data_IF_408678788301
#
_entry.id   IF_408678788301
#
_cell.length_a   1.000
_cell.length_b   1.000
_cell.length_c   1.000
_cell.angle_alpha   90.00
_cell.angle_beta   90.00
_cell.angle_gamma   90.00
#
_symmetry.space_group_name_H-M   'P 1'
#
loop_
_entity.id
_entity.type
_entity.pdbx_description
1 polymer ?
#
# COMPACT_ATOMS: atom_id res chain seq x y z
N UNK A 1 -35.14 51.09 71.10
CA UNK A 1 -35.21 50.03 69.87
C UNK A 1 -34.97 50.65 68.70
N UNK A 2 -33.66 51.48 67.95
CA UNK A 2 -32.82 50.57 67.31
C UNK A 2 -33.90 50.25 66.18
N UNK A 3 -33.42 50.51 65.00
CA UNK A 3 -32.40 51.68 64.58
C UNK A 3 -32.95 51.90 62.78
N UNK A 4 -32.13 53.12 62.69
CA UNK A 4 -31.83 53.71 61.68
C UNK A 4 -30.38 53.74 61.20
N UNK A 5 -30.20 53.44 59.90
CA UNK A 5 -28.67 53.46 59.43
C UNK A 5 -28.32 51.87 58.93
N UNK A 6 -27.56 51.47 58.04
CA UNK A 6 -27.13 52.37 57.06
C UNK A 6 -27.58 51.22 55.59
N UNK A 7 -28.20 52.40 54.61
CA UNK A 7 -27.43 52.33 53.07
C UNK A 7 -26.22 52.63 52.90
N UNK A 8 -25.37 51.91 52.70
CA UNK A 8 -24.02 52.08 52.37
C UNK A 8 -23.19 51.35 52.91
N UNK A 9 -22.37 50.66 51.93
CA UNK A 9 -21.33 49.92 52.58
C UNK A 9 -21.26 48.28 52.55
N UNK A 10 -21.28 47.30 51.23
CA UNK A 10 -20.90 46.60 51.11
C UNK A 10 -20.62 46.38 49.67
N UNK A 11 -19.73 47.00 49.17
CA UNK A 11 -19.21 46.81 47.83
C UNK A 11 -17.76 45.89 48.03
N UNK A 12 -17.72 44.53 47.24
CA UNK A 12 -16.80 43.42 47.02
C UNK A 12 -17.37 42.18 47.56
N UNK A 13 -17.42 41.37 46.47
CA UNK A 13 -17.19 39.84 45.82
C UNK A 13 -18.23 39.21 45.35
N UNK A 14 -17.51 39.09 44.36
CA UNK A 14 -17.36 37.44 43.66
C UNK A 14 -17.20 38.56 41.88
N UNK A 15 -16.10 38.36 41.31
CA UNK A 15 -15.73 38.17 40.47
C UNK A 15 -15.79 36.22 40.38
N UNK A 16 -15.71 35.97 38.40
CA UNK A 16 -15.47 34.51 38.69
C UNK A 16 -16.70 33.29 38.96
N UNK A 17 -17.78 33.19 37.39
CA UNK A 17 -18.07 32.17 37.33
C UNK A 17 -18.35 31.90 35.48
N UNK A 18 -17.73 32.51 35.06
CA UNK A 18 -17.69 32.17 33.41
C UNK A 18 -16.82 30.53 33.18
N UNK A 19 -17.96 29.36 33.20
CA UNK A 19 -17.53 28.19 33.33
C UNK A 19 -17.72 28.05 31.72
N UNK A 20 -16.53 28.08 30.64
CA UNK A 20 -16.33 27.40 29.50
C UNK A 20 -16.25 26.05 29.45
N UNK A 21 -17.56 25.83 28.96
CA UNK A 21 -17.36 23.75 28.34
C UNK A 21 -16.90 23.90 27.35
N UNK A 22 -15.13 23.74 27.44
CA UNK A 22 -14.19 23.55 26.85
C UNK A 22 -14.61 22.10 26.46
N UNK A 23 -15.31 21.29 25.78
CA UNK A 23 -15.93 19.56 25.60
C UNK A 23 -14.63 19.29 24.45
N UNK A 24 -13.93 19.08 25.28
CA UNK A 24 -12.55 18.44 24.82
C UNK A 24 -13.04 17.46 23.97
N UNK A 25 -13.26 17.46 22.60
CA UNK A 25 -13.08 16.24 21.50
C UNK A 25 -11.58 15.55 21.38
N UNK A 26 -11.33 14.67 22.95
CA UNK A 26 -11.40 13.22 22.86
C UNK A 26 -11.48 12.83 21.96
N UNK A 27 -11.34 13.02 20.82
CA UNK A 27 -10.63 12.18 19.73
C UNK A 27 -9.73 10.90 19.77
N UNK A 28 -10.40 9.56 20.30
CA UNK A 28 -9.39 8.25 19.87
C UNK A 28 -9.34 8.09 19.04
N UNK A 29 -7.92 8.33 18.24
CA UNK A 29 -7.60 7.70 17.03
C UNK A 29 -7.82 6.39 16.85
N UNK A 30 -8.31 6.24 15.44
CA UNK A 30 -8.62 4.78 15.46
C UNK A 30 -7.53 3.78 15.53
N UNK A 31 -7.26 2.69 16.10
CA UNK A 31 -6.53 1.67 16.14
C UNK A 31 -6.05 1.18 15.15
N UNK A 32 -5.31 1.58 14.31
CA UNK A 32 -4.88 0.88 12.67
C UNK A 32 -4.34 -0.41 13.26
N UNK A 33 -4.76 -1.35 13.83
CA UNK A 33 -3.74 -2.73 13.91
C UNK A 33 -3.89 -3.96 12.94
N UNK A 34 -2.97 -4.59 12.97
CA UNK A 34 -2.88 -5.57 11.49
C UNK A 34 -3.29 -6.63 12.09
N UNK A 35 -4.27 -7.47 11.47
CA UNK A 35 -4.99 -8.59 12.00
C UNK A 35 -4.17 -9.65 12.28
N UNK A 36 -5.22 -10.63 13.49
CA UNK A 36 -4.26 -11.60 14.13
C UNK A 36 -4.94 -12.62 13.88
N UNK A 37 -4.82 -12.93 12.53
CA UNK A 37 -6.00 -14.28 11.96
C UNK A 37 -4.78 -14.94 10.37
N UNK A 38 -4.48 -16.02 10.55
CA UNK A 38 -3.97 -17.23 9.70
C UNK A 38 -4.40 -17.05 8.92
N UNK A 39 -5.85 -17.18 8.34
CA UNK A 39 -7.11 -16.85 7.56
C UNK A 39 -7.02 -15.97 6.79
N UNK A 40 -6.54 -16.02 5.48
CA UNK A 40 -6.72 -14.72 4.73
C UNK A 40 -7.98 -14.04 4.47
N UNK A 41 -9.06 -14.88 4.01
CA UNK A 41 -10.58 -14.04 3.83
C UNK A 41 -10.57 -13.50 5.28
N UNK A 42 -10.46 -14.05 6.32
CA UNK A 42 -10.72 -13.34 7.30
C UNK A 42 -9.85 -12.08 7.54
N UNK A 43 -9.04 -12.17 7.50
CA UNK A 43 -7.92 -11.06 6.97
C UNK A 43 -8.18 -9.74 6.45
N UNK A 44 -8.58 -10.20 5.04
CA UNK A 44 -9.10 -9.33 4.40
C UNK A 44 -10.28 -8.60 4.83
N UNK A 45 -11.29 -9.38 5.17
CA UNK A 45 -12.19 -9.00 5.48
C UNK A 45 -12.03 -7.50 6.93
N UNK A 46 -10.88 -7.84 7.84
CA UNK A 46 -10.73 -6.91 9.10
C UNK A 46 -9.89 -5.83 8.37
N UNK A 47 -8.97 -6.20 7.33
CA UNK A 47 -8.37 -4.75 6.61
C UNK A 47 -9.71 -4.01 5.96
N UNK A 48 -10.15 -4.11 5.36
CA UNK A 48 -11.10 -3.81 4.71
C UNK A 48 -12.45 -2.86 5.82
N UNK A 49 -12.77 -3.24 7.04
CA UNK A 49 -13.67 -2.91 7.92
C UNK A 49 -12.35 -1.84 8.74
N UNK A 50 -11.26 -2.12 8.50
CA UNK A 50 -10.26 -0.82 9.44
C UNK A 50 -9.74 0.29 8.35
N UNK A 51 -10.17 -0.01 7.14
CA UNK A 51 -9.57 1.30 6.08
C UNK A 51 -11.06 1.95 5.79
N UNK A 52 -12.31 1.46 6.18
CA UNK A 52 -13.46 1.88 6.51
C UNK A 52 -13.29 3.11 7.33
N UNK A 53 -13.22 2.27 8.66
CA UNK A 53 -13.23 2.98 9.65
C UNK A 53 -12.04 4.39 9.77
N UNK A 54 -11.33 4.88 8.99
CA UNK A 54 -10.12 5.73 8.77
C UNK A 54 -8.57 5.44 9.01
N UNK A 55 -8.48 3.87 8.78
CA UNK A 55 -6.92 3.69 8.80
C UNK A 55 -6.17 3.77 7.16
N UNK A 56 -7.07 4.52 6.35
CA UNK A 56 -6.85 4.75 4.95
C UNK A 56 -5.04 5.13 4.70
N UNK A 57 -4.22 5.59 5.56
CA UNK A 57 -2.84 6.03 5.92
C UNK A 57 -1.86 4.79 5.87
N UNK A 58 -2.95 3.56 6.34
CA UNK A 58 -1.65 2.62 6.60
C UNK A 58 -2.10 0.95 5.53
N UNK A 59 -2.89 1.81 4.36
CA UNK A 59 -2.67 0.83 3.22
C UNK A 59 -1.55 -0.22 2.87
N UNK A 60 -0.75 0.48 2.30
CA UNK A 60 0.96 -0.45 2.17
C UNK A 60 0.98 -1.48 3.06
N UNK A 61 1.37 -0.77 4.54
CA UNK A 61 0.90 -1.66 5.95
C UNK A 61 0.14 -3.07 5.55
N UNK A 62 -1.41 -2.61 5.81
CA UNK A 62 -2.01 -3.85 5.31
C UNK A 62 -1.88 -4.85 4.37
N UNK A 63 -1.34 -4.62 3.10
CA UNK A 63 -1.54 -5.13 1.78
C UNK A 63 -0.08 -6.27 2.37
N UNK A 64 0.97 -5.49 2.76
CA UNK A 64 1.68 -6.28 2.92
C UNK A 64 1.66 -7.58 3.97
N UNK A 65 1.20 -7.06 5.28
CA UNK A 65 0.33 -7.61 5.94
C UNK A 65 -0.57 -9.09 5.51
N UNK A 66 -1.24 -8.76 4.35
CA UNK A 66 -2.40 -9.69 3.96
C UNK A 66 -1.14 -10.70 3.17
N UNK A 67 -0.37 -9.93 2.16
CA UNK A 67 0.64 -11.03 1.54
C UNK A 67 1.45 -11.71 2.25
N UNK A 68 1.87 -11.42 3.60
CA UNK A 68 2.80 -12.48 4.21
C UNK A 68 1.48 -12.94 4.59
N UNK A 69 0.14 -12.81 5.59
CA UNK A 69 -0.60 -13.89 5.94
C UNK A 69 -0.89 -14.92 4.69
N UNK A 70 -1.42 -14.93 3.34
CA UNK A 70 -1.58 -15.48 2.65
C UNK A 70 0.26 -16.34 2.22
N UNK A 71 1.04 -16.07 2.57
CA UNK A 71 2.35 -17.22 2.36
C UNK A 71 1.48 -17.80 3.32
N UNK A 72 1.47 -18.09 4.74
CA UNK A 72 0.91 -18.93 5.39
C UNK A 72 -0.23 -19.56 5.32
N UNK A 73 -1.58 -19.19 4.31
CA UNK A 73 -2.01 -19.83 3.47
C UNK A 73 -2.06 -19.77 2.58
N UNK A 74 -1.53 -20.60 1.60
CA UNK A 74 -1.02 -20.11 0.32
C UNK A 74 -2.01 -20.97 -1.11
N UNK A 75 -3.11 -20.29 -1.86
CA UNK A 75 -4.04 -21.10 -2.76
C UNK A 75 -4.25 -20.42 -3.83
N UNK A 76 -4.71 -21.46 -5.00
CA UNK A 76 -4.27 -20.84 -6.29
C UNK A 76 -5.32 -19.92 -6.17
N UNK A 77 -6.88 -19.34 -5.29
CA UNK A 77 -7.54 -18.47 -5.46
C UNK A 77 -6.95 -17.37 -4.73
N UNK A 78 -5.84 -17.11 -4.31
CA UNK A 78 -5.91 -16.01 -3.79
C UNK A 78 -5.40 -14.78 -4.84
N UNK A 79 -4.58 -15.44 -5.69
CA UNK A 79 -4.72 -14.21 -6.74
C UNK A 79 -5.80 -13.73 -7.25
N UNK A 80 -7.05 -14.22 -7.16
CA UNK A 80 -8.24 -13.69 -7.59
C UNK A 80 -8.60 -12.61 -5.91
N UNK A 81 -8.68 -13.35 -4.60
CA UNK A 81 -9.12 -12.54 -3.72
C UNK A 81 -8.19 -11.32 -3.91
N UNK A 82 -6.66 -11.26 -4.09
CA UNK A 82 -6.26 -9.75 -3.97
C UNK A 82 -6.68 -8.37 -5.22
N UNK A 83 -7.17 -9.30 -6.27
CA UNK A 83 -7.27 -8.73 -7.46
C UNK A 83 -8.93 -8.14 -6.82
N UNK A 84 -10.02 -8.65 -6.09
CA UNK A 84 -11.08 -8.86 -5.81
C UNK A 84 -10.82 -7.28 -4.77
N UNK A 85 -9.89 -7.69 -3.59
CA UNK A 85 -9.46 -6.45 -2.82
C UNK A 85 -9.16 -5.29 -3.22
N UNK A 86 -8.13 -4.91 -4.67
CA UNK A 86 -7.62 -4.26 -5.29
C UNK A 86 -8.86 -3.46 -5.68
N UNK A 87 -9.99 -4.16 -6.59
CA UNK A 87 -10.81 -3.50 -7.09
C UNK A 87 -11.87 -2.99 -6.00
N UNK A 88 -12.54 -3.16 -4.68
CA UNK A 88 -12.84 -2.59 -3.63
C UNK A 88 -12.36 -1.62 -3.43
N UNK A 89 -11.14 -1.54 -3.08
CA UNK A 89 -9.92 -0.18 -2.66
C UNK A 89 -9.92 0.62 -3.47
N UNK A 90 -10.19 0.04 -5.19
CA UNK A 90 -10.21 1.59 -5.90
C UNK A 90 -11.85 1.81 -5.71
N UNK A 91 -12.56 1.11 -5.76
CA UNK A 91 -14.20 2.14 -5.90
C UNK A 91 -14.70 2.32 -4.82
N UNK A 92 -13.82 2.06 -3.61
CA UNK A 92 -14.01 3.04 -2.10
C UNK A 92 -13.26 4.09 -2.12
N UNK A 93 -12.66 4.53 -3.19
CA UNK A 93 -11.75 5.54 -3.32
C UNK A 93 -10.32 5.50 -2.48
N UNK A 94 -9.68 4.68 -2.20
CA UNK A 94 -8.69 4.35 -1.20
C UNK A 94 -7.32 4.38 -2.46
N UNK A 95 -7.48 3.78 -3.71
CA UNK A 95 -6.98 3.73 -4.37
C UNK A 95 -7.78 4.35 -5.63
N UNK A 96 -6.79 4.89 -6.91
CA UNK A 96 -6.76 4.87 -8.21
C UNK A 96 -6.66 3.45 -8.88
N UNK A 97 -7.82 3.54 -10.21
CA UNK A 97 -7.70 2.14 -10.57
C UNK A 97 -6.16 1.88 -11.25
N UNK A 98 -5.44 2.93 -11.31
CA UNK A 98 -3.84 2.63 -11.76
C UNK A 98 -2.98 2.18 -10.41
N UNK A 99 -3.29 2.74 -9.54
CA UNK A 99 -2.82 2.66 -8.33
C UNK A 99 -3.31 0.75 -7.77
N UNK A 100 -3.93 0.36 -8.43
CA UNK A 100 -4.40 -0.92 -7.58
C UNK A 100 -4.08 -1.80 -8.94
N UNK A 101 -4.00 -1.23 -9.78
CA UNK A 101 -3.53 -2.40 -10.92
C UNK A 101 -1.96 -2.16 -10.63
N UNK A 102 -1.24 -1.08 -10.41
CA UNK A 102 0.05 -1.14 -10.35
C UNK A 102 0.77 -2.27 -8.88
N UNK A 103 -0.66 -2.31 -7.63
CA UNK A 103 -0.33 -3.22 -6.40
C UNK A 103 -0.60 -4.97 -7.17
N UNK A 104 -1.36 -4.58 -8.04
CA UNK A 104 -1.85 -6.08 -8.17
C UNK A 104 -0.35 -6.27 -9.51
N UNK A 105 -0.29 -6.04 -10.21
CA UNK A 105 0.74 -6.15 -11.56
C UNK A 105 2.32 -6.32 -10.76
N UNK A 106 2.60 -5.46 -9.47
CA UNK A 106 4.13 -5.94 -9.20
C UNK A 106 3.74 -7.22 -8.56
N UNK A 107 3.08 -8.15 -7.87
CA UNK A 107 2.72 -9.14 -7.40
C UNK A 107 2.24 -10.17 -8.02
N UNK A 108 1.25 -10.29 -9.12
CA UNK A 108 0.59 -11.47 -10.14
C UNK A 108 0.71 -11.22 -11.51
N UNK A 109 1.33 -10.04 -11.72
CA UNK A 109 1.16 -10.25 -13.26
C UNK A 109 2.96 -10.82 -13.50
N UNK A 110 3.23 -11.87 -14.53
CA UNK A 110 3.77 -12.08 -15.45
C UNK A 110 5.18 -10.82 -15.87
N UNK A 111 4.22 -10.16 -16.27
CA UNK A 111 4.92 -8.83 -17.13
C UNK A 111 5.51 -7.93 -16.23
N UNK A 112 6.43 -7.63 -16.79
CA UNK A 112 7.11 -6.94 -15.58
C UNK A 112 7.17 -5.21 -15.40
N UNK A 113 6.48 -4.25 -14.75
CA UNK A 113 5.85 -2.99 -14.83
C UNK A 113 7.81 -2.10 -14.62
N UNK A 114 8.77 -2.31 -14.05
CA UNK A 114 10.04 -2.01 -14.57
C UNK A 114 10.46 -1.43 -16.16
N UNK A 115 9.55 -2.63 -16.87
CA UNK A 115 9.69 -2.89 -18.40
C UNK A 115 8.85 -1.53 -18.86
N UNK A 116 8.03 -1.12 -18.44
CA UNK A 116 7.19 -0.13 -18.52
C UNK A 116 8.21 1.32 -19.96
N UNK A 117 9.27 1.37 -19.41
CA UNK A 117 9.53 2.63 -20.33
C UNK A 117 10.17 1.98 -21.48
N UNK A 118 10.56 4.03 -21.94
CA UNK A 118 11.19 3.38 -23.65
C UNK A 118 12.69 3.10 -23.82
N UNK A 119 12.86 2.15 -23.69
CA UNK A 119 14.14 1.12 -23.73
C UNK A 119 14.26 0.83 -25.29
N UNK A 120 13.90 1.25 -26.28
CA UNK A 120 13.80 1.34 -27.69
C UNK A 120 14.81 2.13 -28.12
N UNK A 121 15.73 2.71 -27.51
CA UNK A 121 16.63 3.62 -28.31
C UNK A 121 18.03 3.65 -27.55
N UNK A 122 19.16 3.50 -28.00
CA UNK A 122 20.51 3.34 -27.38
C UNK A 122 20.88 4.31 -26.41
N UNK A 123 20.51 5.47 -26.79
CA UNK A 123 21.11 6.80 -26.06
C UNK A 123 20.21 6.80 -24.72
N UNK A 124 18.96 6.52 -24.13
CA UNK A 124 18.39 6.01 -23.21
C UNK A 124 18.69 4.88 -22.74
N UNK A 125 18.08 3.70 -23.26
CA UNK A 125 18.61 2.21 -22.84
C UNK A 125 20.02 1.70 -22.38
N UNK A 126 21.20 2.29 -23.02
CA UNK A 126 22.22 1.27 -22.63
C UNK A 126 22.87 2.02 -21.49
N UNK A 127 22.98 3.55 -21.06
CA UNK A 127 23.42 4.20 -20.14
C UNK A 127 22.30 3.27 -18.92
N UNK A 128 21.14 3.15 -19.24
CA UNK A 128 20.32 2.58 -18.26
C UNK A 128 20.34 1.23 -17.70
N UNK A 129 21.01 0.48 -18.58
CA UNK A 129 21.00 -1.03 -18.80
C UNK A 129 20.92 -1.75 -17.04
N UNK A 130 22.00 -1.26 -16.89
CA UNK A 130 21.92 -1.81 -14.99
C UNK A 130 21.46 -1.37 -14.24
N UNK A 131 20.34 -0.36 -14.07
CA UNK A 131 19.24 -0.14 -13.57
C UNK A 131 17.97 -1.11 -13.65
N UNK A 132 17.53 -0.81 -15.25
CA UNK A 132 16.92 -1.74 -15.68
C UNK A 132 17.08 -3.14 -14.74
N UNK A 133 17.58 -4.12 -15.14
CA UNK A 133 18.62 -5.30 -14.54
C UNK A 133 17.72 -5.21 -13.42
N UNK A 134 18.57 -4.40 -12.36
CA UNK A 134 18.66 -4.33 -11.12
C UNK A 134 16.83 -4.39 -10.59
N UNK A 135 16.22 -3.12 -10.85
CA UNK A 135 14.73 -3.26 -10.47
C UNK A 135 13.57 -4.41 -11.31
N UNK A 136 14.00 -4.83 -11.93
CA UNK A 136 13.61 -6.08 -12.57
C UNK A 136 13.90 -7.62 -12.03
N UNK A 137 15.51 -7.38 -11.00
CA UNK A 137 15.18 -8.68 -10.25
C UNK A 137 14.63 -8.35 -8.75
N UNK A 138 14.71 -7.31 -8.57
CA UNK A 138 13.91 -6.68 -7.38
C UNK A 138 12.55 -7.35 -7.73
N UNK A 139 12.21 -7.02 -8.33
CA UNK A 139 10.20 -7.11 -8.77
C UNK A 139 9.81 -8.60 -9.28
N UNK A 140 11.23 -9.68 -9.96
CA UNK A 140 10.83 -10.86 -10.01
C UNK A 140 11.02 -11.68 -8.43
N UNK A 141 11.63 -11.11 -7.51
CA UNK A 141 11.14 -11.54 -5.85
C UNK A 141 9.57 -11.12 -5.65
N UNK A 142 9.39 -10.04 -6.14
CA UNK A 142 8.06 -9.43 -5.69
C UNK A 142 7.08 -10.80 -6.26
N UNK A 143 6.98 -10.54 -7.78
CA UNK A 143 6.61 -11.87 -8.29
C UNK A 143 6.46 -13.37 -7.69
N UNK A 144 7.85 -13.76 -7.45
CA UNK A 144 8.32 -15.46 -6.60
C UNK A 144 6.98 -14.91 -5.25
N UNK A 145 6.84 -14.04 -4.48
CA UNK A 145 5.96 -13.73 -3.27
C UNK A 145 4.67 -14.06 -3.88
N UNK A 146 4.21 -12.92 -4.99
CA UNK A 146 2.70 -13.37 -4.96
C UNK A 146 2.40 -14.61 -5.87
N UNK A 147 3.29 -14.77 -7.63
CA UNK A 147 2.77 -15.78 -7.77
C UNK A 147 2.83 -17.41 -7.34
N UNK A 148 3.97 -17.30 -6.68
CA UNK A 148 4.53 -18.70 -5.93
C UNK A 148 3.90 -18.73 -4.95
N UNK A 149 4.44 -18.28 -3.60
CA UNK A 149 4.65 -18.09 -2.25
C UNK A 149 2.68 -17.84 -1.91
N UNK A 150 2.42 -16.72 -2.71
CA UNK A 150 0.94 -16.43 -2.42
C UNK A 150 -0.12 -17.51 -3.01
N UNK A 151 -0.02 -17.21 -4.36
CA UNK A 151 -1.01 -18.01 -5.12
C UNK A 151 -0.43 -19.53 -5.89
N UNK A 152 0.20 -20.12 -5.42
CA UNK A 152 0.74 -21.47 -6.08
C UNK A 152 0.47 -21.56 -7.61
N UNK A 153 1.02 -20.43 -8.49
CA UNK A 153 1.18 -20.48 -9.78
C UNK A 153 2.61 -20.35 -9.87
N UNK A 154 3.04 -21.69 -10.10
CA UNK A 154 4.57 -21.73 -10.70
C UNK A 154 4.63 -21.86 -11.82
N UNK A 155 3.60 -21.92 -13.22
CA UNK A 155 3.83 -21.11 -14.13
C UNK A 155 3.60 -20.08 -14.77
N UNK A 156 2.93 -19.40 -14.31
CA UNK A 156 3.26 -18.13 -13.95
C UNK A 156 4.52 -17.87 -13.81
N UNK A 157 5.08 -17.73 -11.99
CA UNK A 157 6.36 -17.69 -12.02
C UNK A 157 7.26 -17.88 -12.68
N UNK A 158 7.42 -19.14 -13.10
CA UNK A 158 8.72 -19.78 -14.59
C UNK A 158 8.44 -18.87 -15.79
N UNK A 159 7.00 -18.25 -16.27
CA UNK A 159 7.10 -17.40 -17.24
C UNK A 159 8.51 -16.16 -16.83
N UNK A 160 7.33 -15.67 -16.07
CA UNK A 160 7.93 -14.46 -15.26
C UNK A 160 9.53 -14.52 -15.24
N UNK A 161 10.27 -15.30 -14.69
CA UNK A 161 11.90 -15.38 -14.83
C UNK A 161 12.18 -15.51 -15.56
N UNK A 162 11.57 -16.31 -17.05
CA UNK A 162 12.05 -16.18 -18.32
C UNK A 162 11.93 -15.48 -19.05
N UNK A 163 11.20 -14.36 -19.13
CA UNK A 163 11.11 -13.17 -19.68
C UNK A 163 12.19 -12.07 -18.91
N UNK A 164 12.44 -12.90 -18.08
CA UNK A 164 13.58 -11.16 -17.39
C UNK A 164 14.61 -12.07 -18.22
N UNK A 165 15.08 -13.29 -18.02
CA UNK A 165 16.14 -14.06 -19.08
C UNK A 165 16.55 -13.03 -20.76
N UNK A 166 15.23 -13.16 -20.80
CA UNK A 166 14.80 -12.76 -22.48
C UNK A 166 15.25 -11.65 -22.40
N UNK A 167 15.05 -10.54 -21.71
CA UNK A 167 15.31 -8.89 -21.47
C UNK A 167 16.35 -8.84 -21.36
N UNK A 168 17.03 -9.74 -20.72
CA UNK A 168 18.75 -9.33 -20.27
C UNK A 168 19.19 -9.96 -21.38
N UNK A 169 19.07 -10.67 -22.33
CA UNK A 169 19.47 -10.83 -23.73
C UNK A 169 19.37 -10.41 -24.39
N UNK A 170 18.36 -9.50 -24.60
CA UNK A 170 17.76 -7.97 -25.38
C UNK A 170 18.50 -7.57 -25.23
N UNK A 171 18.59 -6.75 -24.23
CA UNK A 171 19.42 -5.79 -23.36
C UNK A 171 20.71 -5.68 -23.73
N UNK A 172 21.46 -6.40 -23.57
CA UNK A 172 22.45 -7.03 -23.59
C UNK A 172 23.22 -7.05 -25.30
N UNK A 173 21.93 -7.65 -25.90
CA UNK A 173 22.68 -7.13 -27.51
C UNK A 173 21.97 -6.20 -27.92
N UNK A 174 21.06 -5.43 -27.81
CA UNK A 174 20.88 -3.94 -28.27
C UNK A 174 22.13 -3.00 -28.24
N UNK A 175 22.71 -3.49 -26.78
CA UNK A 175 23.69 -2.36 -26.81
C UNK A 175 24.65 -2.85 -27.08
N UNK A 176 25.57 -3.84 -27.02
CA UNK A 176 26.62 -4.48 -27.92
C UNK A 176 26.28 -3.72 -29.65
N UNK A 177 25.23 -4.03 -30.03
CA UNK A 177 25.00 -3.66 -31.29
C UNK A 177 24.79 -1.86 -31.76
N UNK A 178 24.17 -1.22 -30.72
CA UNK A 178 24.71 0.21 -30.19
C UNK A 178 25.86 1.07 -30.61
N UNK A 179 27.04 0.00 -29.51
CA UNK A 179 28.34 -0.01 -29.64
C UNK A 179 28.98 -0.02 -30.58
N UNK A 180 28.77 -0.96 -31.70
CA UNK A 180 29.80 -1.03 -32.94
C UNK A 180 29.28 -0.45 -34.09
N UNK A 181 27.72 0.25 -33.81
CA UNK A 181 27.35 1.12 -35.31
C UNK A 181 27.52 2.56 -35.02
N UNK A 182 29.08 2.85 -33.82
CA UNK A 182 29.30 4.17 -33.24
C UNK A 182 30.88 4.17 -33.89
#
# INVERSE_FOLDING_TARGET
>A
MLNRISKRYLAVATLLAGSLWLSACATTEPTCLSPQTRNLDNAMSAVQSNLASGCQAYFDRYYDDLLTIAEGDPRPENKRAFSEFLVWASDDGLLSKRQAEDYYNRYFNIKFMSMRGDYNNCSHTCPNKQKVLFDMERELSDKERGLLKVSLDNDGYYRADQLFKEVELVLEATCTACAAGR
#
